data_IF_804409608852
#
_entry.id   IF_804409608852
#
_cell.length_a   1.000
_cell.length_b   1.000
_cell.length_c   1.000
_cell.angle_alpha   90.00
_cell.angle_beta   90.00
_cell.angle_gamma   90.00
#
_symmetry.space_group_name_H-M   'P 1'
#
loop_
_entity.id
_entity.type
_entity.pdbx_description
1 polymer ?
#
# COMPACT_ATOMS: atom_id res chain seq x y z
N UNK A 1 5.84 -1.18 2.93
CA UNK A 1 5.60 -0.10 2.70
C UNK A 1 5.39 -0.45 1.19
N UNK A 2 4.17 0.29 0.49
CA UNK A 2 3.44 0.08 -0.52
C UNK A 2 3.64 1.12 -1.62
N UNK A 3 3.75 0.79 -2.82
CA UNK A 3 4.16 2.06 -4.54
C UNK A 3 2.94 1.75 -5.43
N UNK A 4 3.06 2.36 -5.73
CA UNK A 4 1.65 2.25 -7.31
C UNK A 4 2.92 2.37 -8.26
N UNK A 5 3.06 1.83 -9.55
CA UNK A 5 2.90 1.61 -10.63
C UNK A 5 2.41 2.24 -11.35
N UNK A 6 3.74 3.58 -11.95
CA UNK A 6 2.75 4.18 -13.38
C UNK A 6 2.34 3.46 -14.15
N UNK A 7 1.04 4.61 -14.80
CA UNK A 7 -0.06 3.66 -16.04
C UNK A 7 1.30 3.65 -17.29
N UNK A 8 0.57 2.53 -17.89
CA UNK A 8 1.51 2.19 -19.51
C UNK A 8 2.53 1.57 -18.58
N UNK A 9 2.86 1.20 -17.60
CA UNK A 9 3.84 0.15 -17.27
C UNK A 9 3.43 -1.07 -16.58
N UNK A 10 4.15 -2.33 -17.09
CA UNK A 10 3.32 -3.43 -17.48
C UNK A 10 4.14 -4.83 -16.52
N UNK A 11 4.06 -5.66 -16.71
CA UNK A 11 4.49 -7.35 -16.41
C UNK A 11 6.12 -7.11 -16.46
N UNK A 12 6.50 -6.61 -17.59
CA UNK A 12 7.76 -6.78 -17.63
C UNK A 12 8.93 -5.33 -16.64
N UNK A 13 7.99 -4.51 -16.66
CA UNK A 13 8.49 -3.37 -15.08
C UNK A 13 8.41 -4.28 -14.01
N UNK A 14 7.47 -5.04 -13.34
CA UNK A 14 7.57 -5.77 -12.36
C UNK A 14 8.27 -6.41 -12.50
N UNK A 15 8.72 -7.44 -13.64
CA UNK A 15 9.34 -8.55 -12.82
C UNK A 15 11.39 -8.07 -13.39
N UNK A 16 11.17 -6.69 -13.64
CA UNK A 16 12.61 -6.14 -13.36
C UNK A 16 13.03 -5.20 -12.35
N UNK A 17 11.90 -4.64 -11.60
CA UNK A 17 11.72 -4.20 -10.27
C UNK A 17 12.38 -5.46 -8.98
N UNK A 18 11.16 -6.52 -9.68
CA UNK A 18 11.53 -7.80 -8.60
C UNK A 18 12.52 -8.52 -8.99
N UNK A 19 13.66 -8.97 -9.64
CA UNK A 19 14.56 -9.40 -10.47
C UNK A 19 15.91 -8.67 -9.50
N UNK A 20 15.60 -6.99 -9.68
CA UNK A 20 16.79 -6.36 -8.91
C UNK A 20 16.72 -6.14 -7.46
N UNK A 21 15.37 -6.16 -6.79
CA UNK A 21 14.98 -6.26 -5.55
C UNK A 21 15.71 -7.56 -4.93
N UNK A 22 15.82 -8.98 -5.26
CA UNK A 22 16.19 -10.25 -5.14
C UNK A 22 17.98 -10.08 -5.20
N UNK A 23 18.15 -9.35 -6.05
CA UNK A 23 19.87 -9.37 -6.03
C UNK A 23 20.71 -8.49 -5.34
N UNK A 24 19.78 -7.17 -4.85
CA UNK A 24 20.50 -6.08 -3.97
C UNK A 24 19.77 -5.79 -3.06
N UNK A 25 18.50 -6.31 -2.54
CA UNK A 25 18.10 -6.42 -1.03
C UNK A 25 17.98 -7.66 -0.48
N UNK A 26 16.86 -7.66 -0.35
CA UNK A 26 16.16 -8.80 0.39
C UNK A 26 15.14 -9.82 0.44
N UNK A 27 14.78 -9.32 -1.22
CA UNK A 27 13.42 -9.77 -1.98
C UNK A 27 12.88 -10.33 -1.71
N UNK A 28 12.29 -9.78 -0.67
CA UNK A 28 10.98 -9.71 0.56
C UNK A 28 10.00 -8.62 -0.29
N UNK A 29 9.30 -9.18 -1.61
CA UNK A 29 7.93 -7.99 -2.10
C UNK A 29 6.99 -9.32 -2.03
N UNK A 30 5.92 -8.48 -2.86
CA UNK A 30 4.66 -9.21 -3.30
C UNK A 30 4.09 -7.90 -4.26
N UNK A 31 3.52 -8.32 -5.35
CA UNK A 31 2.68 -7.52 -6.40
C UNK A 31 1.14 -7.39 -6.42
N UNK A 32 0.44 -6.95 -5.94
CA UNK A 32 -0.94 -6.53 -5.77
C UNK A 32 -1.69 -5.99 -6.90
N UNK A 33 -2.75 -6.47 -7.69
CA UNK A 33 -3.06 -5.31 -8.51
C UNK A 33 -4.62 -5.54 -8.08
N UNK A 34 -5.24 -4.25 -8.59
CA UNK A 34 -6.53 -3.88 -7.97
C UNK A 34 -7.14 -2.87 -9.12
N UNK A 35 -7.77 -2.91 -9.92
CA UNK A 35 -8.76 -2.11 -10.50
C UNK A 35 -7.66 -1.76 -11.82
N UNK A 36 -7.01 -2.40 -12.22
CA UNK A 36 -6.09 -1.72 -13.16
C UNK A 36 -4.70 -0.93 -13.01
N UNK A 37 -4.66 -0.80 -11.44
CA UNK A 37 -3.71 -0.61 -10.81
C UNK A 37 -2.59 -1.57 -10.20
N UNK A 38 -1.41 -1.35 -10.17
CA UNK A 38 -0.34 -2.19 -9.98
C UNK A 38 0.13 -2.11 -8.93
N UNK A 39 0.59 -2.42 -7.85
CA UNK A 39 1.33 -2.68 -6.52
C UNK A 39 2.24 -2.87 -6.35
N UNK A 40 3.72 -2.31 -6.08
CA UNK A 40 4.82 -3.61 -5.63
C UNK A 40 5.10 -2.97 -4.03
N UNK A 41 4.68 -4.15 -3.42
CA UNK A 41 4.78 -3.50 -1.61
C UNK A 41 6.00 -4.23 -0.99
N UNK A 42 7.13 -3.81 -0.08
CA UNK A 42 7.76 -4.16 0.17
C UNK A 42 8.08 -4.63 2.15
N UNK A 43 8.65 -5.70 2.76
CA UNK A 43 8.09 -5.87 3.95
C UNK A 43 9.93 -4.75 4.81
N UNK A 44 10.59 -4.91 4.12
CA UNK A 44 11.74 -4.20 4.40
C UNK A 44 12.53 -3.22 3.57
N UNK A 45 13.36 -2.10 5.09
CA UNK A 45 13.49 -1.16 4.79
C UNK A 45 14.47 -0.89 3.66
N UNK A 46 15.69 -1.87 3.80
CA UNK A 46 16.19 -2.23 2.19
C UNK A 46 15.66 -2.12 1.13
N UNK A 47 15.10 -2.59 0.95
CA UNK A 47 13.90 -2.89 0.04
C UNK A 47 13.19 -1.23 -0.52
N UNK A 48 12.89 -0.93 0.34
CA UNK A 48 12.05 0.55 0.27
C UNK A 48 13.07 1.43 -0.33
N UNK A 49 14.22 1.28 0.82
CA UNK A 49 14.85 2.30 0.11
C UNK A 49 15.46 1.75 -1.33
N UNK A 50 15.81 1.34 -2.04
CA UNK A 50 16.28 0.42 -3.24
C UNK A 50 14.50 1.21 -4.45
N UNK A 51 13.82 1.19 -3.68
CA UNK A 51 12.28 1.75 -4.88
C UNK A 51 12.13 3.12 -4.66
N UNK A 52 12.91 3.54 -3.88
CA UNK A 52 12.69 5.36 -3.13
C UNK A 52 13.56 5.65 -4.40
N UNK A 53 15.06 5.39 -4.13
CA UNK A 53 16.25 5.96 -5.23
C UNK A 53 16.36 5.63 -6.41
N UNK A 54 16.20 3.92 -6.73
CA UNK A 54 16.42 3.67 -8.27
C UNK A 54 15.03 3.77 -9.08
N UNK A 55 13.89 3.17 -8.60
CA UNK A 55 13.13 3.48 -8.78
C UNK A 55 11.79 4.54 -8.80
N UNK A 56 12.63 5.83 -8.65
CA UNK A 56 11.29 6.98 -8.07
C UNK A 56 10.73 7.40 -9.47
N UNK A 57 11.20 6.89 -10.74
CA UNK A 57 10.65 7.49 -11.71
C UNK A 57 10.09 6.83 -12.31
N UNK A 58 9.42 5.38 -11.75
CA UNK A 58 8.22 4.35 -12.46
C UNK A 58 7.32 4.32 -10.88
N UNK A 59 7.63 4.56 -9.84
CA UNK A 59 7.19 4.31 -8.85
C UNK A 59 6.71 5.75 -7.30
N UNK A 60 5.07 5.49 -7.49
CA UNK A 60 4.63 6.68 -6.34
C UNK A 60 4.27 6.18 -5.24
N UNK A 61 5.46 6.47 -3.81
CA UNK A 61 4.84 5.99 -2.76
C UNK A 61 3.74 5.98 -2.31
N UNK A 62 2.62 5.32 -1.91
CA UNK A 62 1.30 5.09 -1.51
C UNK A 62 1.62 5.01 0.16
N UNK A 63 1.48 6.44 0.60
CA UNK A 63 1.64 7.09 1.83
C UNK A 63 -0.28 6.44 2.52
N UNK A 64 0.00 5.35 3.69
CA UNK A 64 -1.51 4.66 3.84
C UNK A 64 -1.33 6.06 5.12
N UNK A 65 -2.12 6.96 4.58
CA UNK A 65 -2.72 7.51 6.22
C UNK A 65 -4.32 6.36 7.05
N UNK A 66 -3.51 6.03 7.66
CA UNK A 66 -4.08 5.19 8.81
C UNK A 66 -5.57 6.27 8.73
N UNK A 67 -6.55 5.33 8.36
CA UNK A 67 -7.83 5.60 8.77
C UNK A 67 -7.77 5.18 10.08
N UNK A 68 -8.10 6.33 10.47
CA UNK A 68 -8.67 6.36 11.74
C UNK A 68 -10.25 5.77 11.72
N UNK A 69 -10.38 5.17 11.91
CA UNK A 69 -11.68 4.39 11.91
C UNK A 69 -12.25 4.96 13.40
N UNK A 70 -12.42 6.07 13.68
CA UNK A 70 -13.61 7.03 14.40
C UNK A 70 -15.03 6.19 14.34
N UNK A 71 -15.19 4.96 14.98
CA UNK A 71 -16.21 4.24 15.12
C UNK A 71 -17.15 5.49 15.93
N UNK A 72 -18.23 6.52 15.79
CA UNK A 72 -18.84 6.93 16.92
C UNK A 72 -19.87 5.90 17.08
N UNK A 73 -19.21 5.64 18.29
CA UNK A 73 -20.50 4.99 19.38
C UNK A 73 -21.33 5.40 19.37
N UNK A 74 -22.02 5.50 18.65
CA UNK A 74 -24.15 5.93 18.64
C UNK A 74 -24.73 5.32 19.97
N UNK A 75 -24.03 5.45 20.84
CA UNK A 75 -24.76 5.32 22.16
C UNK A 75 -26.05 5.90 22.18
N UNK A 76 -27.06 4.99 21.09
CA UNK A 76 -28.70 5.57 21.52
C UNK A 76 -29.33 5.70 22.97
N UNK A 77 -29.14 6.51 23.27
CA UNK A 77 -29.78 6.63 25.15
C UNK A 77 -31.60 6.30 24.48
N UNK A 78 -31.86 5.60 25.00
CA UNK A 78 -33.54 4.80 25.04
C UNK A 78 -34.22 5.82 25.71
N UNK A 79 -35.22 6.40 25.32
CA UNK A 79 -36.35 6.81 26.42
C UNK A 79 -37.17 5.80 26.71
N UNK A 80 -37.15 5.89 27.70
CA UNK A 80 -38.69 4.79 28.43
C UNK A 80 -39.10 6.28 29.05
N UNK A 81 -40.44 6.63 28.46
CA UNK A 81 -41.71 7.24 28.87
C UNK A 81 -42.15 6.14 30.12
N UNK A 82 -42.43 5.98 31.35
CA UNK A 82 -43.07 5.46 32.08
C UNK A 82 -44.37 6.34 32.57
N UNK A 83 -45.22 6.08 32.38
CA UNK A 83 -46.67 6.86 32.88
C UNK A 83 -46.56 6.34 34.37
N UNK A 84 -47.06 7.29 35.60
CA UNK A 84 -48.11 7.08 36.30
C UNK A 84 -48.00 8.59 37.03
#
# INVERSE_FOLDING_TARGET
MKFLLHQGLGYSTVHQIGDYLRSHGTGHHWIERYRGSIFVIVSDQADEMILRNEFSGLLDAVNERRRTDERKSHRREHKTEARL
#
